data_IF_852091776089
#
_entry.id   IF_852091776089
#
_cell.length_a   1.000
_cell.length_b   1.000
_cell.length_c   1.000
_cell.angle_alpha   90.00
_cell.angle_beta   90.00
_cell.angle_gamma   90.00
#
_symmetry.space_group_name_H-M   'P 1'
#
loop_
_entity.id
_entity.type
_entity.pdbx_description
1 polymer ?
#
# COMPACT_ATOMS: atom_id res chain seq x y z
N UNK A 1 -47.73 5.09 -56.29
CA UNK A 1 -46.32 5.57 -57.55
C UNK A 1 -45.32 6.30 -56.65
N UNK A 2 -44.49 5.61 -56.77
CA UNK A 2 -43.18 5.13 -57.35
C UNK A 2 -42.47 6.81 -57.36
N UNK A 3 -41.28 7.32 -57.26
CA UNK A 3 -39.81 6.50 -57.38
C UNK A 3 -38.98 6.93 -56.18
N UNK A 4 -38.14 6.14 -56.14
CA UNK A 4 -36.18 5.91 -55.73
C UNK A 4 -36.00 7.19 -55.54
N UNK A 5 -34.55 7.03 -54.50
CA UNK A 5 -33.20 6.50 -54.52
C UNK A 5 -32.09 7.86 -54.95
N UNK A 6 -31.52 8.06 -54.01
CA UNK A 6 -29.91 8.29 -54.23
C UNK A 6 -29.03 8.07 -53.31
N UNK A 7 -28.22 7.26 -52.60
CA UNK A 7 -27.04 7.54 -51.93
C UNK A 7 -25.94 7.45 -52.92
N UNK A 8 -24.78 7.58 -52.72
CA UNK A 8 -23.45 7.74 -51.59
C UNK A 8 -22.47 8.89 -51.51
N UNK A 9 -22.02 7.93 -50.29
CA UNK A 9 -20.48 7.83 -50.36
C UNK A 9 -19.90 8.35 -48.94
N UNK A 10 -19.01 7.33 -48.93
CA UNK A 10 -18.33 7.15 -47.55
C UNK A 10 -17.05 7.65 -47.45
N UNK A 11 -16.23 7.92 -46.44
CA UNK A 11 -15.09 8.19 -46.54
C UNK A 11 -14.14 6.89 -45.42
N UNK A 12 -12.79 6.34 -46.91
CA UNK A 12 -11.79 5.34 -46.40
C UNK A 12 -11.17 5.41 -45.25
N UNK A 13 -11.18 4.16 -44.30
CA UNK A 13 -10.55 4.16 -43.64
C UNK A 13 -8.80 3.47 -43.77
N UNK A 14 -7.73 4.22 -44.17
CA UNK A 14 -6.41 4.10 -44.77
C UNK A 14 -5.79 3.51 -42.89
N UNK A 15 -5.29 2.40 -43.49
CA UNK A 15 -4.45 1.26 -42.95
C UNK A 15 -3.19 1.76 -42.67
N UNK A 16 -2.54 1.64 -41.37
CA UNK A 16 -1.06 2.24 -41.44
C UNK A 16 -0.08 0.88 -40.47
N UNK A 17 0.69 0.74 -41.47
CA UNK A 17 1.11 -0.66 -41.68
C UNK A 17 2.22 -0.37 -39.95
N UNK A 18 2.11 -0.89 -39.33
CA UNK A 18 3.38 -1.14 -38.23
C UNK A 18 4.35 -2.36 -38.46
N UNK A 19 5.82 -1.84 -38.87
CA UNK A 19 6.66 -2.85 -39.27
C UNK A 19 8.12 -2.23 -38.54
N UNK A 20 9.30 -3.22 -38.19
CA UNK A 20 10.11 -3.18 -37.67
C UNK A 20 10.27 -2.34 -36.12
N UNK A 21 11.66 -2.53 -35.41
CA UNK A 21 12.72 -3.62 -35.48
C UNK A 21 13.26 -3.83 -33.80
N UNK A 22 13.10 -5.26 -33.39
CA UNK A 22 13.66 -5.88 -32.34
C UNK A 22 15.12 -6.53 -32.43
N UNK A 23 16.48 -5.41 -32.43
CA UNK A 23 17.32 -6.38 -32.22
C UNK A 23 17.62 -6.77 -30.94
N UNK A 24 18.61 -7.61 -30.88
CA UNK A 24 18.96 -8.82 -29.70
C UNK A 24 20.23 -8.49 -29.98
N UNK A 25 20.70 -9.31 -28.25
CA UNK A 25 21.75 -9.85 -27.73
C UNK A 25 23.37 -8.87 -27.53
N UNK A 26 23.42 -8.90 -26.20
CA UNK A 26 24.69 -8.99 -26.08
C UNK A 26 24.67 -8.80 -24.36
N UNK A 27 25.19 -9.81 -23.48
CA UNK A 27 26.41 -10.82 -23.39
C UNK A 27 26.85 -9.42 -22.59
N UNK A 28 27.32 -10.14 -21.28
CA UNK A 28 28.10 -9.36 -20.11
C UNK A 28 28.23 -9.99 -19.22
N UNK A 29 29.07 -11.17 -18.57
CA UNK A 29 29.08 -11.96 -17.33
C UNK A 29 30.82 -11.36 -17.22
N UNK A 30 30.83 -11.55 -16.01
CA UNK A 30 32.43 -10.89 -15.44
C UNK A 30 32.07 -11.69 -13.45
N UNK A 31 32.73 -12.82 -13.91
CA UNK A 31 33.89 -13.42 -13.05
C UNK A 31 34.35 -13.16 -12.09
N UNK A 32 34.31 -13.34 -10.53
CA UNK A 32 35.96 -13.06 -10.09
C UNK A 32 35.66 -14.27 -8.65
N UNK A 33 36.75 -14.94 -9.15
CA UNK A 33 36.83 -16.18 -8.03
C UNK A 33 38.01 -15.49 -6.70
N UNK A 34 37.56 -15.78 -5.81
CA UNK A 34 39.00 -15.42 -4.79
C UNK A 34 38.41 -16.95 -3.99
N UNK A 35 40.07 -17.41 -3.85
CA UNK A 35 40.83 -18.68 -3.25
C UNK A 35 40.99 -18.22 -2.04
N UNK A 36 40.44 -18.93 -0.73
CA UNK A 36 41.42 -19.78 0.36
C UNK A 36 41.19 -20.81 0.89
N UNK A 37 41.10 -21.70 0.96
CA UNK A 37 42.35 -22.24 2.05
C UNK A 37 41.75 -23.32 2.68
N UNK A 38 42.55 -24.32 2.72
CA UNK A 38 41.81 -25.75 3.30
C UNK A 38 42.18 -25.57 5.01
N UNK A 39 41.58 -26.02 5.72
CA UNK A 39 42.10 -26.79 6.98
C UNK A 39 40.98 -27.84 7.62
N UNK A 40 41.25 -28.69 7.67
CA UNK A 40 40.34 -29.49 8.52
C UNK A 40 40.53 -30.17 9.89
N UNK A 41 39.69 -30.30 11.22
CA UNK A 41 40.18 -31.38 11.79
C UNK A 41 38.48 -32.11 12.13
N UNK A 42 39.53 -33.55 12.15
CA UNK A 42 38.91 -34.74 13.29
C UNK A 42 37.06 -34.84 13.22
N UNK A 43 36.65 -36.09 12.98
CA UNK A 43 35.76 -36.95 12.99
C UNK A 43 35.35 -36.83 14.52
N UNK A 44 33.90 -36.41 15.01
CA UNK A 44 33.10 -36.96 15.97
C UNK A 44 31.25 -37.15 15.38
N UNK A 45 30.96 -37.81 15.95
CA UNK A 45 29.65 -38.77 15.88
C UNK A 45 28.67 -37.56 15.18
N UNK A 46 27.88 -37.18 14.46
CA UNK A 46 27.02 -36.63 13.44
C UNK A 46 25.44 -37.31 13.50
N UNK A 47 24.84 -36.43 14.50
CA UNK A 47 23.32 -36.90 14.81
C UNK A 47 22.62 -36.70 13.91
N UNK A 48 21.14 -37.85 13.56
CA UNK A 48 20.47 -37.84 12.11
C UNK A 48 19.59 -36.45 11.41
N UNK A 49 19.81 -35.21 12.31
CA UNK A 49 19.58 -34.12 11.70
C UNK A 49 19.77 -33.00 11.26
N UNK A 50 21.49 -33.16 11.51
CA UNK A 50 22.25 -31.79 10.58
C UNK A 50 22.33 -31.92 9.19
N UNK A 51 22.06 -33.02 8.05
CA UNK A 51 22.18 -33.46 6.82
C UNK A 51 21.08 -32.78 5.68
N UNK A 52 20.14 -32.13 6.67
CA UNK A 52 19.43 -31.42 5.69
C UNK A 52 19.53 -30.05 5.73
N UNK A 53 20.62 -29.43 6.47
CA UNK A 53 20.66 -27.80 6.62
C UNK A 53 22.26 -27.37 6.21
N UNK A 54 23.12 -28.38 5.73
CA UNK A 54 24.59 -27.90 5.79
C UNK A 54 25.15 -27.74 4.52
N UNK A 55 25.32 -26.62 3.60
CA UNK A 55 26.27 -26.53 2.66
C UNK A 55 25.27 -25.72 1.82
N UNK A 56 23.91 -25.51 1.11
CA UNK A 56 23.73 -24.86 -0.80
C UNK A 56 23.48 -23.46 0.11
N UNK A 57 23.84 -22.96 -0.05
CA UNK A 57 23.56 -20.96 -0.51
C UNK A 57 22.00 -20.82 -0.90
N UNK A 58 21.34 -19.73 -0.83
CA UNK A 58 20.05 -19.61 -1.08
C UNK A 58 19.51 -19.84 -2.73
N UNK A 59 20.54 -19.60 -3.36
CA UNK A 59 20.30 -19.51 -4.76
C UNK A 59 19.85 -21.18 -5.10
N UNK A 60 20.68 -22.02 -4.26
CA UNK A 60 20.70 -23.23 -4.46
C UNK A 60 19.12 -23.94 -4.21
N UNK A 61 18.74 -23.66 -3.01
CA UNK A 61 17.87 -23.58 -2.43
C UNK A 61 16.22 -23.32 -3.36
N UNK A 62 16.10 -22.42 -4.23
CA UNK A 62 15.92 -22.03 -5.00
C UNK A 62 15.11 -22.41 -6.14
N UNK A 63 16.80 -22.92 -7.25
CA UNK A 63 16.93 -23.77 -8.08
C UNK A 63 16.09 -25.60 -7.35
N UNK A 64 16.52 -26.04 -6.43
CA UNK A 64 15.90 -26.86 -6.05
C UNK A 64 14.15 -26.88 -5.98
N UNK A 65 13.38 -25.92 -5.70
CA UNK A 65 12.26 -25.67 -5.47
C UNK A 65 11.36 -25.51 -6.69
N UNK A 66 12.73 -24.50 -7.70
CA UNK A 66 11.71 -25.07 -9.26
C UNK A 66 12.02 -26.50 -9.77
N UNK A 67 13.01 -27.06 -9.46
CA UNK A 67 12.79 -28.72 -10.19
C UNK A 67 11.84 -29.48 -9.64
N UNK A 68 11.67 -29.35 -7.94
CA UNK A 68 10.30 -29.78 -7.33
C UNK A 68 8.91 -29.71 -8.33
N UNK A 69 9.10 -28.43 -8.34
CA UNK A 69 7.72 -28.23 -9.01
C UNK A 69 7.54 -28.59 -11.09
N UNK A 70 8.84 -28.05 -11.41
CA UNK A 70 8.57 -28.67 -12.89
C UNK A 70 8.23 -30.56 -12.44
N UNK A 71 9.22 -31.20 -12.01
CA UNK A 71 8.95 -32.62 -11.76
C UNK A 71 7.86 -32.91 -11.05
N UNK A 72 7.14 -31.98 -10.55
CA UNK A 72 5.32 -32.21 -10.95
C UNK A 72 5.02 -33.21 -9.11
N UNK A 73 6.37 -33.84 -8.67
CA UNK A 73 6.58 -34.69 -7.75
C UNK A 73 6.43 -34.27 -5.79
N UNK A 74 5.81 -32.85 -5.65
CA UNK A 74 6.19 -32.02 -4.11
C UNK A 74 5.30 -32.74 -3.61
N UNK A 75 4.08 -33.11 -3.46
CA UNK A 75 3.19 -33.97 -2.24
C UNK A 75 4.49 -35.36 -1.73
N UNK A 76 4.89 -36.18 -2.88
CA UNK A 76 6.37 -37.02 -2.64
C UNK A 76 7.07 -36.86 -1.82
N UNK A 77 7.60 -35.58 -2.21
CA UNK A 77 8.92 -34.81 -1.49
C UNK A 77 8.63 -34.11 -0.51
N UNK A 78 6.99 -33.97 -0.08
CA UNK A 78 6.31 -33.14 1.35
C UNK A 78 6.44 -34.61 2.42
N UNK A 79 5.45 -35.88 1.80
CA UNK A 79 5.62 -37.19 2.51
C UNK A 79 6.62 -37.67 3.12
N UNK A 80 7.78 -37.38 2.21
CA UNK A 80 9.41 -38.54 2.30
C UNK A 80 9.69 -37.46 3.48
N UNK A 81 9.87 -36.48 3.61
CA UNK A 81 10.60 -35.22 4.32
C UNK A 81 9.41 -34.84 5.91
N UNK A 82 8.58 -35.46 5.75
CA UNK A 82 7.59 -35.00 6.70
C UNK A 82 7.42 -36.62 8.00
N UNK A 83 7.58 -37.54 6.69
CA UNK A 83 7.34 -39.17 7.44
C UNK A 83 8.23 -39.27 8.82
N UNK A 84 9.45 -38.64 9.65
CA UNK A 84 9.82 -39.22 10.57
C UNK A 84 8.92 -38.41 11.38
N UNK A 85 8.23 -37.23 11.38
CA UNK A 85 7.99 -36.26 12.67
C UNK A 85 7.06 -36.53 13.45
N UNK A 86 6.84 -37.66 13.45
CA UNK A 86 5.28 -38.24 14.64
C UNK A 86 5.63 -39.25 14.83
N UNK A 87 7.33 -39.93 14.88
CA UNK A 87 7.71 -41.30 15.83
C UNK A 87 8.12 -40.68 17.67
N UNK A 88 7.70 -41.47 18.58
CA UNK A 88 7.94 -41.26 19.66
C UNK A 88 9.59 -41.24 19.70
N UNK A 89 9.93 -39.79 20.91
CA UNK A 89 11.37 -40.15 20.92
C UNK A 89 11.74 -41.69 21.58
N UNK A 90 12.41 -42.89 21.60
CA UNK A 90 13.34 -43.66 21.96
C UNK A 90 13.83 -43.11 23.25
N UNK A 91 13.87 -43.15 24.35
CA UNK A 91 14.34 -43.61 26.09
C UNK A 91 15.99 -44.36 25.51
N UNK A 92 16.43 -43.71 25.69
CA UNK A 92 18.14 -44.16 25.65
C UNK A 92 18.22 -44.89 27.05
N UNK A 93 18.20 -45.98 26.98
CA UNK A 93 19.05 -46.94 28.01
C UNK A 93 20.51 -46.80 27.67
N UNK A 94 21.42 -46.33 28.44
CA UNK A 94 22.70 -46.82 28.33
C UNK A 94 23.07 -47.77 29.63
N UNK A 95 23.48 -48.91 28.70
CA UNK A 95 24.46 -50.04 29.47
C UNK A 95 25.38 -49.85 28.62
N UNK A 96 26.72 -49.94 29.48
CA UNK A 96 27.71 -50.34 29.44
C UNK A 96 28.12 -50.93 27.70
N UNK A 97 29.34 -50.91 27.68
CA UNK A 97 30.69 -50.91 27.61
C UNK A 97 31.80 -50.59 26.72
N UNK A 98 32.99 -50.05 26.44
CA UNK A 98 34.11 -50.42 26.16
C UNK A 98 35.04 -50.22 26.49
N UNK A 99 36.49 -50.52 27.26
CA UNK A 99 37.47 -49.56 28.00
C UNK A 99 38.18 -48.72 27.29
N UNK A 100 38.72 -47.67 27.69
CA UNK A 100 39.65 -47.06 27.49
C UNK A 100 40.74 -46.47 28.34
N UNK A 101 42.18 -47.45 28.70
CA UNK A 101 43.12 -46.93 29.62
C UNK A 101 43.19 -45.65 30.14
N UNK A 102 43.32 -45.72 31.54
CA UNK A 102 44.03 -44.39 32.23
C UNK A 102 45.45 -44.11 31.42
N UNK A 103 45.95 -43.01 31.90
CA UNK A 103 47.38 -42.68 32.41
C UNK A 103 46.74 -42.25 33.32
N UNK A 104 48.24 -42.26 34.00
CA UNK A 104 48.50 -41.92 35.89
C UNK A 104 48.72 -40.12 35.94
N UNK A 105 48.39 -39.92 37.46
CA UNK A 105 48.30 -38.41 37.65
C UNK A 105 49.61 -37.65 38.14
N UNK A 106 49.90 -36.73 37.34
CA UNK A 106 51.22 -36.24 37.80
C UNK A 106 50.59 -34.39 37.12
N UNK A 107 49.89 -33.69 37.45
CA UNK A 107 49.64 -32.19 37.61
C UNK A 107 49.45 -31.52 38.36
N UNK A 108 50.20 -30.53 39.01
CA UNK A 108 50.37 -29.40 39.89
C UNK A 108 48.81 -28.87 39.83
N UNK A 109 48.72 -28.38 40.86
CA UNK A 109 47.67 -27.61 41.39
C UNK A 109 46.82 -26.37 40.81
N UNK A 110 48.04 -25.73 40.48
CA UNK A 110 47.89 -24.76 39.96
C UNK A 110 47.24 -24.27 38.54
N UNK A 111 46.86 -26.07 37.48
CA UNK A 111 46.20 -26.04 36.20
C UNK A 111 44.52 -26.08 36.85
N UNK A 112 44.32 -26.83 37.88
CA UNK A 112 42.89 -26.92 38.08
C UNK A 112 42.43 -25.72 38.53
N UNK A 113 42.87 -24.18 38.76
CA UNK A 113 42.30 -23.48 39.36
C UNK A 113 42.16 -22.34 38.10
N UNK A 114 43.30 -22.59 37.24
CA UNK A 114 42.80 -21.50 36.11
C UNK A 114 41.51 -21.81 34.83
N UNK A 115 41.50 -23.26 34.59
CA UNK A 115 40.77 -24.08 34.10
C UNK A 115 38.61 -23.64 34.85
N UNK A 116 39.06 -23.35 35.68
CA UNK A 116 37.63 -23.05 36.49
C UNK A 116 37.18 -21.88 36.52
N UNK A 117 38.23 -20.28 35.97
CA UNK A 117 37.63 -19.40 35.91
C UNK A 117 37.81 -18.89 34.48
N UNK A 118 38.64 -19.41 33.98
CA UNK A 118 38.95 -19.06 32.52
C UNK A 118 37.77 -19.78 31.19
N UNK A 119 37.10 -20.98 31.73
CA UNK A 119 36.41 -21.24 30.71
C UNK A 119 34.86 -20.94 30.34
N UNK A 120 34.46 -20.24 32.14
CA UNK A 120 33.29 -19.59 32.23
C UNK A 120 33.59 -18.21 31.27
N UNK A 121 34.89 -17.52 31.58
CA UNK A 121 34.33 -16.09 30.80
C UNK A 121 34.66 -15.61 29.30
N UNK A 122 35.75 -16.90 28.60
CA UNK A 122 35.66 -17.11 27.29
C UNK A 122 34.19 -17.82 26.59
N UNK A 123 33.42 -18.83 27.47
CA UNK A 123 32.03 -18.76 27.09
C UNK A 123 31.29 -17.33 27.06
N UNK A 124 31.15 -16.93 27.96
CA UNK A 124 30.58 -15.65 28.24
C UNK A 124 30.50 -14.43 27.20
N UNK A 125 31.70 -14.32 26.72
CA UNK A 125 32.77 -13.44 25.38
C UNK A 125 32.01 -14.13 24.50
N UNK A 126 32.07 -15.46 24.21
CA UNK A 126 31.92 -16.13 22.76
C UNK A 126 30.35 -15.87 22.44
N UNK A 127 29.21 -16.13 23.54
CA UNK A 127 28.00 -16.00 23.80
C UNK A 127 27.57 -14.45 23.61
N UNK A 128 27.98 -13.39 23.93
CA UNK A 128 28.25 -11.97 23.96
C UNK A 128 28.35 -11.76 22.33
N UNK A 129 29.39 -12.08 21.99
CA UNK A 129 29.60 -12.35 20.57
C UNK A 129 29.23 -12.24 19.58
N UNK A 130 28.74 -13.51 19.85
CA UNK A 130 27.39 -14.76 18.84
C UNK A 130 26.18 -13.94 19.04
N UNK A 131 25.87 -13.18 19.65
CA UNK A 131 24.77 -12.61 20.79
C UNK A 131 25.04 -10.64 19.41
N UNK A 132 25.99 -10.54 19.58
CA UNK A 132 26.26 -8.96 18.80
C UNK A 132 26.07 -9.66 17.31
N UNK A 133 26.47 -10.39 17.23
CA UNK A 133 26.78 -10.39 15.76
C UNK A 133 25.44 -11.18 14.98
N UNK A 134 24.53 -11.77 16.19
CA UNK A 134 23.41 -11.75 15.70
C UNK A 134 22.33 -10.60 15.27
N UNK A 135 22.34 -9.90 16.36
CA UNK A 135 21.67 -8.41 16.40
C UNK A 135 21.81 -7.87 15.09
N UNK A 136 23.29 -7.70 14.96
CA UNK A 136 24.25 -7.05 13.41
C UNK A 136 23.13 -7.59 12.47
N UNK A 137 23.18 -9.25 12.56
CA UNK A 137 22.70 -9.60 11.20
C UNK A 137 21.06 -9.48 10.98
N UNK A 138 20.36 -9.63 12.38
CA UNK A 138 18.90 -8.98 12.21
C UNK A 138 18.45 -7.85 11.81
N UNK A 139 19.92 -6.99 11.62
CA UNK A 139 19.20 -5.72 11.19
C UNK A 139 19.64 -5.49 9.77
N UNK A 140 20.24 -6.50 9.21
CA UNK A 140 20.58 -6.38 7.55
C UNK A 140 19.18 -7.56 7.05
N UNK A 141 18.62 -8.10 8.36
CA UNK A 141 17.57 -9.45 7.89
C UNK A 141 15.94 -9.13 7.91
N UNK A 142 15.86 -7.77 7.31
CA UNK A 142 14.56 -7.09 6.88
C UNK A 142 14.59 -7.26 5.09
N UNK A 143 14.55 -7.94 4.30
CA UNK A 143 14.66 -8.05 3.10
C UNK A 143 13.65 -6.93 2.12
N UNK A 144 12.78 -6.64 2.34
CA UNK A 144 11.57 -6.31 1.45
C UNK A 144 10.83 -4.97 2.35
N UNK A 145 11.74 -4.34 3.21
CA UNK A 145 10.98 -3.17 3.85
C UNK A 145 11.63 -1.65 2.87
N UNK A 146 10.68 -1.71 1.62
CA UNK A 146 10.67 -0.90 1.11
C UNK A 146 10.54 0.87 1.95
N UNK A 147 11.91 1.30 1.72
CA UNK A 147 12.03 2.66 2.83
C UNK A 147 10.70 3.72 2.53
N UNK A 148 10.09 3.55 4.04
CA UNK A 148 8.91 4.80 4.32
C UNK A 148 9.19 5.70 3.55
N UNK A 149 10.22 6.34 3.11
CA UNK A 149 10.56 7.65 2.36
C UNK A 149 10.17 7.34 0.63
N UNK A 150 9.99 6.06 0.18
CA UNK A 150 9.76 5.94 -1.18
C UNK A 150 8.11 6.21 -1.29
N UNK A 151 7.56 5.31 -0.53
CA UNK A 151 6.00 5.11 -0.33
C UNK A 151 5.56 7.30 -0.32
N UNK A 152 6.25 7.66 1.01
CA UNK A 152 6.53 9.08 1.07
C UNK A 152 6.25 10.24 -0.04
N UNK A 153 7.78 9.61 -0.49
CA UNK A 153 7.68 10.38 -2.04
C UNK A 153 6.52 10.29 -3.46
N UNK A 154 6.15 8.61 -3.61
CA UNK A 154 5.60 8.51 -3.72
C UNK A 154 3.64 9.46 -3.95
N UNK A 155 3.65 9.04 -2.41
CA UNK A 155 2.38 10.25 -2.41
C UNK A 155 2.07 11.39 -2.11
N UNK A 156 3.73 12.00 -2.23
CA UNK A 156 3.90 13.42 -2.48
C UNK A 156 3.86 14.14 -3.95
N UNK A 157 4.48 12.92 -4.77
CA UNK A 157 4.29 13.18 -6.20
C UNK A 157 3.05 12.88 -6.51
N UNK A 158 2.27 12.21 -6.13
CA UNK A 158 0.46 11.90 -6.23
C UNK A 158 -0.18 13.14 -6.15
N UNK A 159 0.00 13.23 -4.84
CA UNK A 159 -0.19 14.53 -4.59
C UNK A 159 -0.21 15.89 -5.33
N UNK A 160 1.03 16.11 -5.54
CA UNK A 160 1.66 17.13 -6.49
C UNK A 160 0.48 17.37 -7.48
N UNK A 161 0.52 16.18 -8.80
CA UNK A 161 -0.18 15.87 -9.80
C UNK A 161 -1.46 15.82 -9.44
N UNK A 162 -1.98 15.47 -8.19
CA UNK A 162 -3.53 16.20 -7.88
C UNK A 162 -3.61 18.06 -7.61
N UNK A 163 -2.96 18.23 -7.24
CA UNK A 163 -2.76 19.37 -7.18
C UNK A 163 -3.05 20.28 -8.15
N UNK A 164 -1.85 20.10 -9.62
CA UNK A 164 -1.91 20.36 -10.64
C UNK A 164 -3.16 20.12 -11.44
N UNK A 165 -3.86 18.87 -11.51
CA UNK A 165 -4.88 19.02 -11.87
C UNK A 165 -6.25 19.91 -11.66
N UNK A 166 -6.24 19.84 -10.03
CA UNK A 166 -7.50 20.93 -9.45
C UNK A 166 -6.96 21.82 -9.93
N UNK A 167 -5.82 22.93 -10.12
CA UNK A 167 -5.47 23.65 -10.42
C UNK A 167 -6.59 24.09 -12.01
N UNK A 168 -5.84 23.10 -12.91
CA UNK A 168 -6.63 23.34 -14.33
C UNK A 168 -7.92 23.12 -13.92
N UNK A 169 -8.70 22.69 -13.51
CA UNK A 169 -9.92 22.35 -12.86
C UNK A 169 -10.71 23.60 -12.96
N UNK A 170 -9.81 24.48 -11.55
CA UNK A 170 -10.54 25.82 -11.25
C UNK A 170 -10.39 26.41 -12.61
N UNK A 171 -9.33 26.47 -13.21
CA UNK A 171 -9.18 27.66 -14.20
C UNK A 171 -10.43 27.52 -15.62
N UNK A 172 -10.50 25.78 -15.91
CA UNK A 172 -11.47 25.45 -16.76
C UNK A 172 -12.89 25.59 -16.09
N UNK A 173 -13.50 25.28 -15.58
CA UNK A 173 -14.54 26.07 -14.60
C UNK A 173 -14.74 27.79 -14.72
N UNK A 174 -13.64 28.08 -14.21
CA UNK A 174 -13.76 29.84 -15.11
C UNK A 174 -14.45 30.14 -15.71
N UNK A 175 -13.67 29.29 -16.96
CA UNK A 175 -13.78 29.63 -18.43
C UNK A 175 -14.82 29.20 -18.54
N UNK A 176 -15.51 28.07 -18.49
CA UNK A 176 -17.13 27.76 -18.80
C UNK A 176 -18.06 28.61 -18.18
N UNK A 177 -17.26 29.15 -16.79
CA UNK A 177 -18.58 30.04 -16.11
C UNK A 177 -18.73 31.55 -17.23
N UNK A 178 -17.64 31.68 -17.65
CA UNK A 178 -17.47 33.41 -18.51
C UNK A 178 -18.08 32.99 -19.53
N UNK A 179 -17.83 32.05 -20.35
CA UNK A 179 -18.81 31.80 -21.82
C UNK A 179 -20.00 30.75 -21.73
N UNK A 180 -20.54 30.72 -20.11
CA UNK A 180 -22.21 30.41 -20.40
C UNK A 180 -23.07 30.97 -20.77
N UNK A 181 -23.98 30.51 -21.64
CA UNK A 181 -25.15 31.56 -22.06
C UNK A 181 -26.52 30.65 -20.83
N UNK A 182 -26.53 30.88 -19.63
CA UNK A 182 -27.51 30.99 -18.82
C UNK A 182 -28.13 32.07 -17.86
N UNK A 183 -28.91 31.22 -17.05
CA UNK A 183 -29.58 32.57 -16.03
C UNK A 183 -28.66 32.90 -15.02
N UNK A 184 -28.62 34.35 -14.96
CA UNK A 184 -27.80 34.80 -14.48
C UNK A 184 -27.12 34.43 -13.00
N UNK A 185 -28.28 34.12 -12.34
CA UNK A 185 -28.03 33.55 -10.88
C UNK A 185 -27.36 32.22 -11.06
N UNK A 186 -27.35 31.52 -12.14
CA UNK A 186 -26.51 30.12 -12.31
C UNK A 186 -25.57 30.44 -12.57
N UNK A 187 -25.16 31.50 -13.24
CA UNK A 187 -23.57 31.62 -13.23
C UNK A 187 -23.14 32.79 -12.24
N UNK A 188 -23.52 33.24 -11.87
CA UNK A 188 -22.97 33.73 -10.47
C UNK A 188 -22.78 32.62 -9.43
N UNK A 189 -23.79 31.95 -9.15
CA UNK A 189 -23.73 30.31 -8.15
C UNK A 189 -22.04 29.77 -8.85
N UNK A 190 -21.83 29.78 -10.47
CA UNK A 190 -20.67 29.10 -11.01
C UNK A 190 -19.44 29.53 -10.68
N UNK A 191 -19.20 30.94 -10.19
CA UNK A 191 -18.18 31.92 -10.28
C UNK A 191 -17.69 31.85 -8.56
N UNK A 192 -18.93 31.88 -7.59
CA UNK A 192 -18.68 31.92 -6.34
C UNK A 192 -17.99 30.55 -6.04
N UNK A 193 -18.49 29.25 -6.89
CA UNK A 193 -17.88 27.93 -6.73
C UNK A 193 -16.80 28.07 -6.76
N UNK A 194 -16.38 28.69 -8.22
CA UNK A 194 -15.34 29.02 -8.66
C UNK A 194 -13.86 29.57 -7.50
N UNK A 195 -14.42 30.62 -7.09
CA UNK A 195 -13.73 31.47 -6.33
C UNK A 195 -13.21 30.47 -4.81
N UNK A 196 -14.50 29.92 -4.25
CA UNK A 196 -14.33 28.77 -3.20
C UNK A 196 -13.24 28.37 -3.41
N UNK A 197 -13.29 27.68 -4.62
CA UNK A 197 -12.53 26.34 -5.25
C UNK A 197 -10.79 26.88 -5.29
N UNK A 198 -10.57 28.05 -5.99
CA UNK A 198 -9.25 28.34 -5.75
C UNK A 198 -8.66 29.40 -4.41
N UNK A 199 -9.87 29.32 -3.21
CA UNK A 199 -9.53 29.87 -1.96
C UNK A 199 -9.26 28.91 -1.17
N UNK A 200 -9.78 27.54 -1.73
CA UNK A 200 -9.54 26.23 -1.03
C UNK A 200 -8.11 25.78 -1.58
N UNK A 201 -7.79 25.62 -2.95
CA UNK A 201 -6.68 25.53 -3.40
C UNK A 201 -5.44 26.21 -2.82
N UNK A 202 -5.29 27.22 -2.92
CA UNK A 202 -3.76 28.44 -2.38
C UNK A 202 -3.81 27.74 -0.86
N UNK A 203 -4.84 27.13 -0.31
CA UNK A 203 -4.48 26.96 1.47
C UNK A 203 -4.49 25.26 1.41
N UNK A 204 -4.92 24.69 0.30
CA UNK A 204 -4.85 22.92 0.81
C UNK A 204 -3.51 22.46 1.23
N UNK A 205 -3.45 21.99 2.27
CA UNK A 205 -2.38 20.95 3.02
C UNK A 205 -2.46 19.37 2.41
N UNK A 206 -3.10 19.17 1.62
CA UNK A 206 -3.03 17.19 1.28
C UNK A 206 -4.26 16.90 0.43
N UNK A 207 -4.39 15.88 0.42
CA UNK A 207 -5.54 15.39 -0.45
C UNK A 207 -7.07 15.94 0.13
N UNK A 208 -7.19 16.03 1.68
CA UNK A 208 -8.92 15.97 1.01
C UNK A 208 -9.27 17.30 1.21
N UNK A 209 -8.41 18.06 1.25
CA UNK A 209 -8.44 19.22 0.63
C UNK A 209 -8.87 19.86 -0.74
N UNK A 210 -7.71 18.98 -1.45
CA UNK A 210 -8.01 18.98 -2.65
C UNK A 210 -9.20 17.87 -3.32
N UNK A 211 -9.52 17.07 -2.61
CA UNK A 211 -10.85 16.70 -3.23
C UNK A 211 -11.97 17.69 -2.84
N UNK A 212 -11.57 18.59 -1.48
CA UNK A 212 -13.03 19.60 -1.62
C UNK A 212 -12.89 20.45 -2.89
N UNK A 213 -11.77 21.21 -3.03
CA UNK A 213 -11.38 22.00 -4.93
C UNK A 213 -12.40 20.86 -6.01
N UNK A 214 -12.39 19.38 -6.23
CA UNK A 214 -12.99 19.27 -7.08
C UNK A 214 -14.53 19.27 -6.86
N UNK A 215 -14.82 19.11 -5.20
CA UNK A 215 -16.30 19.20 -5.02
C UNK A 215 -16.94 20.24 -5.37
N UNK A 216 -15.91 21.14 -4.76
CA UNK A 216 -16.48 23.18 -5.26
C UNK A 216 -16.76 23.07 -7.10
N UNK A 217 -15.80 22.43 -7.87
CA UNK A 217 -15.77 22.45 -8.99
C UNK A 217 -17.05 21.89 -9.43
N UNK A 218 -17.37 20.71 -8.75
CA UNK A 218 -18.40 19.41 -9.32
C UNK A 218 -20.00 20.43 -8.78
N UNK A 219 -19.67 21.45 -8.09
CA UNK A 219 -20.63 22.55 -7.33
C UNK A 219 -20.78 23.20 -8.53
N UNK A 220 -19.81 23.84 -8.74
CA UNK A 220 -20.03 25.08 -9.65
C UNK A 220 -20.71 24.85 -11.07
N UNK A 221 -20.29 23.16 -11.89
CA UNK A 221 -20.79 22.95 -13.05
C UNK A 221 -22.04 21.89 -12.93
N UNK A 222 -22.51 21.82 -11.96
CA UNK A 222 -23.90 21.64 -11.73
C UNK A 222 -25.25 22.57 -11.58
N UNK A 223 -24.22 24.04 -11.25
CA UNK A 223 -25.14 25.33 -11.35
C UNK A 223 -25.28 25.47 -12.39
N UNK A 224 -24.06 25.66 -13.63
CA UNK A 224 -24.20 25.52 -15.37
C UNK A 224 -25.05 24.40 -15.93
N UNK A 225 -25.34 23.43 -15.41
CA UNK A 225 -26.10 22.31 -16.06
C UNK A 225 -27.37 22.60 -15.95
N UNK A 226 -28.02 22.68 -16.78
CA UNK A 226 -29.83 22.36 -16.89
C UNK A 226 -30.57 21.43 -16.54
N UNK A 227 -29.70 19.89 -15.83
CA UNK A 227 -29.90 18.60 -15.24
C UNK A 227 -30.48 19.12 -14.15
N UNK A 228 -31.47 18.13 -14.21
CA UNK A 228 -32.36 18.42 -12.83
C UNK A 228 -32.59 18.07 -11.62
N UNK A 229 -30.96 17.70 -11.11
CA UNK A 229 -30.51 17.61 -10.07
C UNK A 229 -29.19 16.89 -10.21
N UNK A 230 -28.21 17.38 -10.53
CA UNK A 230 -26.80 16.78 -10.91
C UNK A 230 -26.34 15.95 -8.92
N UNK A 231 -26.09 15.16 -8.50
CA UNK A 231 -25.85 14.47 -7.43
C UNK A 231 -24.39 15.31 -7.05
N UNK A 232 -23.90 15.06 -5.96
CA UNK A 232 -22.68 15.67 -5.26
C UNK A 232 -21.92 14.23 -5.85
N UNK A 233 -20.38 14.64 -5.68
CA UNK A 233 -19.27 13.59 -5.90
C UNK A 233 -19.66 12.80 -4.75
N UNK A 234 -18.50 11.35 -4.92
CA UNK A 234 -18.81 10.50 -3.91
C UNK A 234 -18.93 10.12 -2.50
N UNK A 235 -19.32 10.53 -2.02
CA UNK A 235 -19.56 10.85 0.08
C UNK A 235 -17.96 10.10 0.46
N UNK A 236 -17.85 8.91 0.34
CA UNK A 236 -16.66 7.70 0.79
C UNK A 236 -15.04 8.66 0.35
N UNK A 237 -15.43 8.48 -1.29
CA UNK A 237 -14.36 9.15 -1.86
C UNK A 237 -14.49 10.27 -2.69
N UNK A 238 -14.56 11.15 -2.57
CA UNK A 238 -14.61 12.45 -4.04
C UNK A 238 -14.04 12.71 -4.89
N UNK A 239 -12.89 11.97 -5.18
CA UNK A 239 -12.13 11.27 -6.20
C UNK A 239 -12.64 10.25 -6.89
N UNK A 240 -13.76 9.70 -6.80
CA UNK A 240 -14.34 8.77 -7.40
C UNK A 240 -15.45 9.43 -8.51
N UNK A 241 -15.32 10.01 -8.08
CA UNK A 241 -16.33 11.20 -9.16
C UNK A 241 -17.60 11.78 -8.88
N UNK A 242 -18.63 11.74 -9.76
CA UNK A 242 -19.91 11.94 -9.47
C UNK A 242 -21.16 10.76 -8.68
N UNK A 243 -21.51 11.07 -7.39
CA UNK A 243 -22.28 9.95 -7.23
C UNK A 243 -23.18 9.58 -7.81
N UNK A 244 -23.92 8.19 -8.50
CA UNK A 244 -24.76 7.63 -8.71
C UNK A 244 -26.33 7.64 -8.18
N UNK A 245 -26.31 7.46 -6.71
CA UNK A 245 -27.79 7.47 -5.85
C UNK A 245 -27.24 8.15 -4.50
N UNK A 246 -28.42 8.34 -3.75
CA UNK A 246 -28.58 8.96 -2.62
C UNK A 246 -28.44 7.44 -1.84
N UNK A 247 -28.35 6.58 -0.51
CA UNK A 247 -28.38 5.99 0.08
C UNK A 247 -28.47 6.24 1.71
N UNK A 248 -29.42 5.84 2.59
CA UNK A 248 -29.10 5.03 4.09
C UNK A 248 -27.21 4.44 4.09
N UNK A 249 -27.24 5.14 4.59
CA UNK A 249 -25.37 4.55 5.32
C UNK A 249 -25.67 4.25 7.02
N UNK A 250 -24.80 3.41 7.34
CA UNK A 250 -24.73 3.59 9.37
C UNK A 250 -22.80 3.43 8.60
N UNK A 251 -22.28 4.23 9.81
CA UNK A 251 -20.92 4.08 10.27
C UNK A 251 -20.73 2.69 11.16
N UNK A 252 -19.98 2.42 11.00
CA UNK A 252 -19.53 0.86 12.27
C UNK A 252 -19.80 1.49 13.64
N UNK A 253 -20.08 0.75 14.54
CA UNK A 253 -20.24 1.37 15.83
C UNK A 253 -21.21 2.29 16.10
N UNK A 254 -22.20 3.02 15.30
CA UNK A 254 -22.76 3.81 15.46
C UNK A 254 -24.50 3.38 15.22
N UNK A 255 -25.41 4.02 15.70
CA UNK A 255 -26.80 3.71 16.21
C UNK A 255 -27.24 4.94 15.19
N UNK A 256 -26.94 6.28 14.55
CA UNK A 256 -27.29 7.07 13.77
C UNK A 256 -27.18 6.32 11.83
N UNK A 257 -27.85 6.84 11.35
CA UNK A 257 -27.96 6.17 10.21
C UNK A 257 -27.77 7.66 9.51
N UNK A 258 -27.05 8.06 7.90
CA UNK A 258 -26.92 9.05 7.33
C UNK A 258 -27.06 8.78 6.17
N UNK A 259 -28.25 9.63 5.03
CA UNK A 259 -28.48 9.83 3.95
C UNK A 259 -27.28 10.49 3.05
N UNK A 260 -26.37 9.65 2.47
CA UNK A 260 -25.23 10.34 1.61
C UNK A 260 -25.07 9.65 0.03
N UNK A 261 -24.48 10.24 -0.63
CA UNK A 261 -24.12 10.13 -1.79
C UNK A 261 -23.38 9.48 -2.51
N UNK A 262 -23.20 8.35 -3.33
CA UNK A 262 -22.43 7.75 -3.24
C UNK A 262 -22.45 7.49 -4.90
N UNK A 263 -20.67 6.95 -5.58
CA UNK A 263 -20.65 6.58 -6.38
C UNK A 263 -21.22 4.85 -6.94
N UNK A 264 -20.67 3.89 -7.73
CA UNK A 264 -21.83 2.86 -8.20
C UNK A 264 -20.89 1.64 -7.16
N UNK A 265 -19.51 2.00 -7.25
CA UNK A 265 -18.16 1.25 -6.49
C UNK A 265 -18.46 0.76 -5.54
N UNK A 266 -18.73 2.03 -4.22
CA UNK A 266 -19.07 2.20 -3.05
C UNK A 266 -20.42 1.78 -2.92
N UNK A 267 -21.27 1.62 -3.67
CA UNK A 267 -22.84 1.48 -3.38
C UNK A 267 -22.93 -0.01 -3.35
N UNK A 268 -21.71 -1.03 -4.47
CA UNK A 268 -21.62 -2.19 -4.47
C UNK A 268 -20.48 -2.36 -3.38
N UNK A 269 -20.03 -1.94 -2.48
CA UNK A 269 -18.90 -2.32 -1.81
C UNK A 269 -20.03 -2.60 -0.47
N UNK A 270 -20.99 -1.55 -0.17
CA UNK A 270 -21.89 -1.35 1.01
C UNK A 270 -23.23 -2.75 0.71
N UNK A 271 -23.43 -2.77 -0.48
CA UNK A 271 -24.44 -3.32 -0.57
C UNK A 271 -24.21 -4.90 -0.17
N UNK A 272 -22.32 -5.16 -0.60
CA UNK A 272 -22.11 -6.71 -0.95
C UNK A 272 -21.49 -6.74 1.21
N UNK A 273 -22.01 -5.58 1.77
CA UNK A 273 -21.45 -5.74 2.88
C UNK A 273 -19.81 -5.42 3.46
N UNK A 274 -19.27 -5.31 2.16
CA UNK A 274 -17.86 -4.81 2.34
C UNK A 274 -17.52 -3.30 2.72
N UNK A 275 -16.35 -3.21 3.31
CA UNK A 275 -15.86 -1.54 3.37
C UNK A 275 -15.56 -0.96 2.46
N UNK A 276 -16.70 0.32 1.89
CA UNK A 276 -15.87 0.95 0.72
C UNK A 276 -14.19 1.24 1.01
N UNK A 277 -13.73 1.68 -0.44
CA UNK A 277 -12.39 2.75 -0.18
C UNK A 277 -12.99 4.32 0.83
N UNK A 278 -12.41 4.71 1.69
CA UNK A 278 -12.67 6.08 2.16
C UNK A 278 -11.79 6.96 1.93
N UNK A 279 -11.62 7.73 2.02
CA UNK A 279 -10.61 9.22 2.04
C UNK A 279 -10.46 9.44 3.48
N UNK A 280 -9.34 10.09 3.92
CA UNK A 280 -8.66 9.90 4.86
C UNK A 280 -7.90 10.96 5.05
N UNK A 281 -7.97 11.67 6.12
CA UNK A 281 -7.55 12.89 6.90
C UNK A 281 -6.27 12.42 7.99
N UNK A 282 -5.26 13.37 8.02
CA UNK A 282 -4.19 12.69 8.95
C UNK A 282 -4.73 13.76 10.27
N UNK A 283 -4.62 12.64 11.39
CA UNK A 283 -4.81 13.60 12.60
C UNK A 283 -4.00 12.67 13.74
N UNK A 284 -3.07 13.47 14.22
CA UNK A 284 -2.17 12.68 15.96
C UNK A 284 -1.36 11.99 15.36
N UNK A 285 -1.03 11.84 13.90
CA UNK A 285 -0.47 10.73 13.06
C UNK A 285 -0.50 9.72 12.78
N UNK A 286 -2.25 9.66 12.59
CA UNK A 286 -2.63 8.58 11.86
C UNK A 286 -3.23 8.70 11.11
N UNK A 287 -3.78 8.07 10.22
CA UNK A 287 -5.02 8.28 9.00
C UNK A 287 -6.00 8.18 9.48
N UNK A 288 -6.95 8.87 9.58
CA UNK A 288 -8.74 8.64 10.24
C UNK A 288 -9.88 8.80 8.75
N UNK A 289 -10.72 8.10 8.97
CA UNK A 289 -11.90 8.56 7.93
C UNK A 289 -12.11 10.10 8.07
N UNK A 290 -12.46 10.88 6.77
CA UNK A 290 -12.38 12.30 6.82
C UNK A 290 -13.50 12.58 7.76
N UNK A 291 -14.66 11.82 7.81
CA UNK A 291 -16.23 12.35 8.41
C UNK A 291 -16.34 11.49 9.90
N UNK A 292 -15.02 11.12 10.46
CA UNK A 292 -14.80 10.63 11.77
C UNK A 292 -13.95 11.80 12.43
N UNK A 293 -13.65 12.97 11.49
CA UNK A 293 -13.22 14.15 12.25
C UNK A 293 -14.21 14.91 12.78
N UNK A 294 -14.12 15.36 13.55
CA UNK A 294 -15.19 16.26 14.60
C UNK A 294 -15.71 17.51 13.63
N UNK A 295 -17.13 17.49 13.52
CA UNK A 295 -17.42 18.14 12.68
C UNK A 295 -17.52 19.74 12.52
N UNK A 296 -16.92 20.71 13.74
CA UNK A 296 -16.19 21.88 14.19
C UNK A 296 -15.17 21.81 13.90
N UNK A 297 -14.32 20.58 13.43
CA UNK A 297 -13.20 20.61 12.97
C UNK A 297 -12.19 21.03 11.77
N UNK A 298 -13.37 20.25 10.78
CA UNK A 298 -13.18 20.46 9.09
C UNK A 298 -14.70 20.18 8.41
N UNK A 299 -14.74 21.02 7.53
CA UNK A 299 -15.81 21.88 6.57
C UNK A 299 -16.18 20.52 5.87
N UNK A 300 -14.96 19.56 5.41
CA UNK A 300 -15.33 18.51 4.82
C UNK A 300 -16.35 17.42 5.76
N UNK A 301 -15.94 17.06 6.77
CA UNK A 301 -16.03 16.18 7.41
C UNK A 301 -18.03 16.66 7.85
N UNK A 302 -18.13 17.88 8.47
CA UNK A 302 -19.32 19.06 8.53
C UNK A 302 -20.22 18.23 7.15
N UNK A 303 -19.59 18.45 5.55
CA UNK A 303 -20.29 18.61 4.73
C UNK A 303 -20.78 17.31 3.92
N UNK A 304 -19.86 16.38 4.28
CA UNK A 304 -19.45 15.05 3.54
C UNK A 304 -19.34 15.37 2.09
N UNK A 305 -18.37 16.68 1.89
CA UNK A 305 -18.17 17.54 -0.20
C UNK A 305 -19.29 17.66 -0.48
N UNK A 306 -20.66 17.85 0.18
CA UNK A 306 -21.85 18.15 -0.36
C UNK A 306 -22.88 17.25 -0.02
N UNK A 307 -22.21 16.19 0.18
CA UNK A 307 -23.15 14.92 0.17
C UNK A 307 -24.14 15.44 1.63
N UNK A 308 -24.04 16.04 2.28
CA UNK A 308 -24.79 15.92 3.81
C UNK A 308 -25.28 17.52 3.89
N UNK A 309 -25.47 18.01 2.80
CA UNK A 309 -26.08 19.38 2.27
C UNK A 309 -27.32 19.51 1.82
N UNK A 310 -28.30 19.57 2.79
CA UNK A 310 -29.66 19.24 2.79
C UNK A 310 -30.84 20.27 2.24
N UNK A 311 -30.39 21.45 1.62
CA UNK A 311 -30.95 22.48 1.08
C UNK A 311 -30.27 23.42 0.32
N UNK A 312 -31.24 24.16 -1.16
CA UNK A 312 -30.18 25.21 -2.04
C UNK A 312 -29.56 26.04 -1.54
N UNK A 313 -30.70 26.40 -0.55
CA UNK A 313 -29.77 27.88 0.33
C UNK A 313 -28.18 27.13 0.95
N UNK A 314 -27.92 25.74 0.96
CA UNK A 314 -26.57 25.79 2.41
C UNK A 314 -26.06 25.08 0.63
N UNK A 315 -24.78 25.84 0.31
CA UNK A 315 -23.55 25.57 -0.54
C UNK A 315 -22.19 25.32 0.58
N UNK A 316 -21.42 24.47 -0.78
CA UNK A 316 -19.80 24.27 -0.21
C UNK A 316 -19.32 26.00 -0.15
N UNK A 317 -19.71 26.35 -1.33
CA UNK A 317 -19.10 28.14 -2.39
C UNK A 317 -19.67 28.73 -1.08
N UNK A 318 -20.71 28.83 -0.51
CA UNK A 318 -21.53 29.90 0.65
C UNK A 318 -21.02 29.17 2.32
N UNK A 319 -20.17 27.81 2.10
CA UNK A 319 -19.66 27.56 3.63
C UNK A 319 -18.20 28.50 3.72
N UNK A 320 -17.43 27.93 2.32
CA UNK A 320 -16.02 28.70 1.86
C UNK A 320 -16.04 30.11 2.15
N UNK A 321 -16.91 30.87 1.46
CA UNK A 321 -16.91 32.18 1.60
C UNK A 321 -17.30 32.80 3.00
N UNK A 322 -17.75 32.03 3.69
CA UNK A 322 -18.15 33.08 5.08
C UNK A 322 -17.09 32.20 6.20
N UNK A 323 -15.91 31.57 5.77
CA UNK A 323 -14.73 31.37 6.53
C UNK A 323 -15.18 29.88 7.03
N UNK A 324 -15.83 29.61 6.62
CA UNK A 324 -15.89 27.85 7.60
C UNK A 324 -15.16 27.44 7.47
N UNK A 325 -14.35 27.39 6.11
CA UNK A 325 -12.50 26.49 5.76
C UNK A 325 -11.31 27.16 6.67
N UNK A 326 -11.54 27.03 8.16
CA UNK A 326 -10.47 27.27 8.75
C UNK A 326 -9.33 26.40 8.84
N UNK A 327 -8.07 26.86 8.11
CA UNK A 327 -6.95 26.06 9.07
C UNK A 327 -6.28 26.79 9.30
N UNK A 328 -6.63 27.51 10.29
CA UNK A 328 -6.21 28.40 11.55
C UNK A 328 -5.88 27.77 13.04
N UNK A 329 -5.41 26.91 12.95
CA UNK A 329 -4.63 26.01 14.12
C UNK A 329 -4.22 24.61 13.36
N UNK A 330 -2.56 24.29 13.12
CA UNK A 330 -1.95 23.42 13.45
C UNK A 330 -0.19 23.82 13.60
#
# INVERSE_FOLDING_TARGET
>A
MCTDLLHPAGPQRASATARRLRGAVALGAASVALLCGTAAPSAAAESPGQKIAGGAGPAKRVARAIDIIEAGNGDTVYARATAGLGAPKPTQDTADGAGAKAPSPHGSPFVRLLSLVVGPVLLLAAVGLLLRRRSRLRDLSTPFALPRSVFAAARQADEAGLRDRAAEEVVRLGEEARTAQGAPAAVERALDACAAAGTVLDRARGVPDLAGVFALVAEGRAALSAATAALPLCFFHPLHGPAARRIPWRPLGRREQLRVAACETCLRAVRTRRAPEVLTDWRDGRPVPYFEVPAEDSLWAATGYGSLLGGAADSLAGRVQRGDFTRTRD
#
